data_IF_713158914710
#
_entry.id   IF_713158914710
#
_cell.length_a   1.000
_cell.length_b   1.000
_cell.length_c   1.000
_cell.angle_alpha   90.00
_cell.angle_beta   90.00
_cell.angle_gamma   90.00
#
_symmetry.space_group_name_H-M   'P 1'
#
loop_
_entity.id
_entity.type
_entity.pdbx_description
1 polymer ?
#
# COMPACT_ATOMS: atom_id res chain seq x y z
N UNK A 1 22.17 -7.37 21.49
CA UNK A 1 21.02 -7.48 20.99
C UNK A 1 21.17 -8.59 20.72
N UNK A 2 20.17 -9.27 20.65
CA UNK A 2 20.11 -10.83 20.25
C UNK A 2 20.41 -10.76 18.64
N UNK A 3 20.38 -12.36 17.88
CA UNK A 3 20.78 -12.20 16.61
C UNK A 3 19.23 -12.03 16.06
N UNK A 4 18.38 -12.76 16.70
CA UNK A 4 16.60 -12.74 16.58
C UNK A 4 16.45 -10.72 16.38
N UNK A 5 16.57 -10.02 17.54
CA UNK A 5 16.39 -8.67 16.88
C UNK A 5 16.85 -8.15 16.29
N UNK A 6 17.57 -7.89 15.29
CA UNK A 6 18.71 -7.37 14.86
C UNK A 6 18.11 -8.22 13.63
N UNK A 7 17.69 -9.70 13.10
CA UNK A 7 16.93 -9.61 11.78
C UNK A 7 15.76 -9.11 11.64
N UNK A 8 14.77 -9.03 12.90
CA UNK A 8 13.57 -8.65 13.11
C UNK A 8 13.54 -7.02 12.58
N UNK A 9 14.62 -6.17 13.02
CA UNK A 9 14.94 -4.67 12.21
C UNK A 9 15.06 -4.96 10.93
N UNK A 10 15.89 -5.59 10.78
CA UNK A 10 16.08 -5.44 9.42
C UNK A 10 15.63 -5.87 8.08
N UNK A 11 13.95 -6.94 8.91
CA UNK A 11 13.11 -7.47 8.12
C UNK A 11 11.90 -5.95 8.38
N UNK A 12 11.73 -5.31 9.11
CA UNK A 12 10.77 -4.21 9.10
C UNK A 12 11.38 -2.77 8.87
N UNK A 13 12.51 -2.67 8.12
CA UNK A 13 13.42 -1.84 7.42
C UNK A 13 13.44 -2.20 5.92
N UNK A 14 12.91 -3.52 5.30
CA UNK A 14 13.17 -3.93 3.84
C UNK A 14 11.33 -4.10 4.02
N UNK A 15 10.51 -3.86 4.92
CA UNK A 15 8.84 -3.45 4.88
C UNK A 15 9.06 -2.37 4.68
N UNK A 16 9.79 -1.25 5.30
CA UNK A 16 9.21 0.05 5.49
C UNK A 16 9.59 0.53 4.05
N UNK A 17 10.86 0.28 3.29
CA UNK A 17 11.24 0.29 1.95
C UNK A 17 10.18 0.33 1.24
N UNK A 18 10.15 -1.13 1.45
CA UNK A 18 8.84 -1.59 0.28
C UNK A 18 7.14 -1.40 0.54
N UNK A 19 6.83 -0.70 1.64
CA UNK A 19 5.51 0.18 2.04
C UNK A 19 5.92 1.66 1.05
N UNK A 20 7.14 2.70 1.36
CA UNK A 20 7.47 3.36 0.33
C UNK A 20 7.32 3.79 -0.58
N UNK A 21 8.08 2.54 -1.25
CA UNK A 21 8.18 2.52 -2.68
C UNK A 21 6.52 2.30 -3.26
N UNK A 22 5.69 1.54 -2.78
CA UNK A 22 4.08 1.31 -3.12
C UNK A 22 3.80 2.19 -3.13
N UNK A 23 3.31 3.10 -1.48
CA UNK A 23 3.08 4.35 -1.81
C UNK A 23 3.21 5.47 -2.28
N UNK A 24 4.85 5.35 -3.08
CA UNK A 24 4.98 6.39 -3.96
C UNK A 24 4.12 6.31 -5.49
N UNK A 25 4.52 4.98 -5.52
CA UNK A 25 3.49 4.37 -6.66
C UNK A 25 2.40 5.11 -6.96
N UNK A 26 1.09 4.61 -5.48
CA UNK A 26 0.12 5.03 -5.71
C UNK A 26 0.23 7.08 -5.54
N UNK A 27 1.10 7.93 -5.30
CA UNK A 27 0.79 9.17 -5.78
C UNK A 27 1.38 9.25 -6.89
N UNK A 28 1.99 8.41 -7.54
CA UNK A 28 2.20 9.34 -8.96
C UNK A 28 1.11 8.28 -10.30
N UNK A 29 0.43 7.78 -9.50
CA UNK A 29 -0.80 7.09 -10.52
C UNK A 29 -2.12 8.13 -9.71
N UNK A 30 -2.34 9.24 -9.08
CA UNK A 30 -3.00 9.66 -8.29
C UNK A 30 -2.65 11.37 -9.38
N UNK A 31 -1.14 11.57 -9.56
CA UNK A 31 -0.72 12.70 -9.99
C UNK A 31 -1.43 12.92 -11.45
N UNK A 32 -0.92 11.66 -12.05
CA UNK A 32 -1.32 10.82 -13.31
C UNK A 32 -2.40 10.93 -14.16
N UNK A 33 -3.65 10.77 -12.97
CA UNK A 33 -5.06 11.40 -13.13
C UNK A 33 -5.18 12.65 -13.09
N UNK A 34 -4.68 13.31 -12.12
CA UNK A 34 -4.79 14.74 -12.24
C UNK A 34 -4.62 15.43 -13.33
N UNK A 35 -3.25 15.32 -13.91
CA UNK A 35 -2.78 15.44 -14.93
C UNK A 35 -3.41 15.54 -16.25
N UNK A 36 -4.30 14.48 -16.20
CA UNK A 36 -5.05 13.95 -17.17
C UNK A 36 -6.53 14.51 -17.55
N UNK A 37 -6.91 14.64 -16.16
CA UNK A 37 -8.30 15.59 -15.83
C UNK A 37 -8.11 16.91 -16.27
N UNK A 38 -6.80 17.52 -16.12
CA UNK A 38 -6.25 18.55 -16.29
C UNK A 38 -6.24 19.09 -17.99
N UNK A 39 -5.40 18.49 -18.47
CA UNK A 39 -5.17 18.02 -19.97
C UNK A 39 -6.72 18.30 -20.94
N UNK A 40 -7.46 16.95 -20.43
CA UNK A 40 -8.59 16.44 -21.20
C UNK A 40 -9.99 17.92 -20.82
N UNK A 41 -9.64 18.37 -20.24
CA UNK A 41 -10.96 19.34 -18.86
C UNK A 41 -12.09 18.31 -18.72
N UNK A 42 -11.66 17.09 -18.12
CA UNK A 42 -12.59 16.66 -17.90
C UNK A 42 -13.21 16.35 -16.50
N UNK A 43 -14.56 16.76 -16.19
CA UNK A 43 -15.19 16.98 -14.68
C UNK A 43 -15.09 15.13 -13.96
N UNK A 44 -14.96 15.48 -12.96
CA UNK A 44 -14.65 14.00 -11.79
C UNK A 44 -16.44 13.62 -11.98
N UNK A 45 -17.11 13.01 -12.36
CA UNK A 45 -18.59 12.60 -12.39
C UNK A 45 -18.58 11.89 -10.78
N UNK A 46 -18.04 11.03 -10.19
CA UNK A 46 -18.46 10.33 -9.40
C UNK A 46 -16.64 9.12 -9.12
N UNK A 47 -16.59 9.36 -7.66
CA UNK A 47 -15.93 8.46 -7.08
C UNK A 47 -15.85 7.63 -6.17
N UNK A 48 -15.94 6.33 -6.40
CA UNK A 48 -16.50 4.86 -5.47
C UNK A 48 -15.30 4.37 -5.27
N UNK A 49 -15.18 3.32 -4.25
CA UNK A 49 -14.47 2.61 -3.74
C UNK A 49 -15.35 1.23 -3.69
N UNK A 50 -14.66 0.21 -4.54
CA UNK A 50 -14.87 -1.36 -4.43
C UNK A 50 -13.96 -1.77 -4.68
N UNK A 51 -14.05 -2.75 -2.95
CA UNK A 51 -12.82 -4.15 -2.83
C UNK A 51 -11.44 -2.71 -2.29
N UNK A 52 -10.57 -2.99 -2.94
CA UNK A 52 -9.11 -2.41 -2.94
C UNK A 52 -8.86 -1.30 -4.02
N UNK A 53 -9.97 -0.77 -4.47
CA UNK A 53 -10.06 -0.41 -5.79
C UNK A 53 -10.64 1.30 -5.25
N UNK A 54 -10.32 2.83 -5.63
CA UNK A 54 -10.53 3.65 -6.29
C UNK A 54 -11.00 3.77 -7.48
N UNK A 55 -12.05 4.00 -7.83
CA UNK A 55 -12.83 4.22 -9.38
C UNK A 55 -13.20 5.52 -9.57
N UNK A 56 -12.44 6.34 -10.33
CA UNK A 56 -12.61 7.55 -10.97
C UNK A 56 -13.55 7.66 -12.10
N UNK A 57 -14.95 8.23 -12.11
CA UNK A 57 -15.47 8.47 -13.39
C UNK A 57 -15.52 9.87 -13.75
N UNK A 58 -14.85 10.00 -15.11
CA UNK A 58 -14.92 11.17 -15.76
C UNK A 58 -15.83 11.39 -16.56
N UNK A 59 -16.10 12.65 -17.57
CA UNK A 59 -17.16 12.97 -18.50
C UNK A 59 -16.76 11.58 -19.65
N UNK A 60 -15.90 11.25 -19.54
CA UNK A 60 -15.69 10.28 -20.54
C UNK A 60 -14.66 8.81 -20.83
N UNK A 61 -14.08 8.85 -19.05
CA UNK A 61 -13.47 7.46 -18.95
C UNK A 61 -13.56 7.53 -17.94
N UNK A 62 -13.06 6.18 -17.19
CA UNK A 62 -12.87 4.89 -15.90
C UNK A 62 -11.75 5.08 -15.75
N UNK A 63 -10.66 5.55 -14.06
CA UNK A 63 -9.64 5.41 -14.03
C UNK A 63 -9.99 4.34 -12.28
N UNK A 64 -9.10 3.60 -12.95
CA UNK A 64 -8.99 2.74 -11.27
C UNK A 64 -7.38 2.77 -11.08
N UNK A 65 -7.67 3.44 -9.81
CA UNK A 65 -6.23 3.45 -8.87
C UNK A 65 -6.14 1.97 -7.74
N UNK A 66 -4.95 1.34 -8.19
CA UNK A 66 -5.39 0.07 -7.25
C UNK A 66 -4.58 0.03 -5.86
N UNK A 67 -5.12 -0.07 -4.81
CA UNK A 67 -4.81 -0.27 -3.57
C UNK A 67 -3.86 -1.12 -3.24
N UNK A 68 -4.15 -2.32 -4.17
CA UNK A 68 -3.43 -3.79 -3.67
C UNK A 68 -2.38 -3.70 -3.23
N UNK A 69 -1.39 -3.35 -3.92
CA UNK A 69 -0.24 -3.48 -3.53
C UNK A 69 0.34 -2.78 -2.20
N UNK A 70 -0.25 -1.26 -1.74
CA UNK A 70 0.43 -1.16 -0.10
C UNK A 70 0.07 -2.33 0.56
N UNK A 71 -1.48 -2.43 0.78
CA UNK A 71 -1.72 -3.16 1.41
C UNK A 71 -1.42 -4.49 1.70
N UNK A 72 -1.10 -5.72 0.46
CA UNK A 72 -0.60 -6.57 1.04
C UNK A 72 0.97 -6.67 1.47
N UNK A 73 1.44 -5.28 1.18
CA UNK A 73 3.07 -5.30 1.98
C UNK A 73 2.72 -4.76 3.67
N UNK A 74 1.77 -4.01 4.16
CA UNK A 74 1.47 -3.78 4.76
C UNK A 74 0.46 -4.98 6.18
N UNK A 75 -0.27 -6.10 4.82
CA UNK A 75 -0.63 -7.22 5.60
C UNK A 75 0.38 -8.17 5.80
N UNK A 76 1.06 -8.49 4.99
CA UNK A 76 1.86 -9.83 5.29
C UNK A 76 3.17 -9.35 6.39
N UNK A 77 3.38 -7.60 6.32
CA UNK A 77 4.44 -7.02 7.54
C UNK A 77 3.47 -7.06 9.00
N UNK A 78 2.17 -7.42 8.67
CA UNK A 78 1.27 -6.98 10.13
C UNK A 78 1.57 -8.77 10.69
N UNK A 79 0.99 -9.96 9.65
CA UNK A 79 0.93 -11.24 9.89
C UNK A 79 2.63 -11.50 10.28
N UNK A 80 3.47 -11.23 9.68
CA UNK A 80 5.23 -11.64 9.90
C UNK A 80 5.46 -11.13 11.61
N UNK A 81 5.15 -9.68 11.78
CA UNK A 81 5.04 -9.54 13.05
C UNK A 81 4.25 -10.04 14.19
N UNK A 82 2.92 -10.57 13.83
CA UNK A 82 1.88 -11.27 14.62
C UNK A 82 2.66 -12.91 14.81
N UNK A 83 3.01 -13.21 13.78
CA UNK A 83 3.41 -14.75 13.72
C UNK A 83 4.96 -14.89 14.60
N UNK A 84 5.75 -13.83 14.59
CA UNK A 84 6.97 -13.63 15.49
C UNK A 84 6.81 -13.75 16.92
N UNK A 85 5.92 -12.31 17.23
CA UNK A 85 5.28 -12.71 18.79
C UNK A 85 4.81 -13.32 19.20
N UNK A 86 3.70 -14.13 18.33
CA UNK A 86 3.39 -15.44 18.84
C UNK A 86 4.24 -16.69 19.09
N UNK A 87 5.37 -16.99 18.58
CA UNK A 87 6.51 -17.96 19.00
C UNK A 87 7.38 -17.34 19.52
N UNK A 88 7.45 -16.42 19.89
CA UNK A 88 8.43 -15.63 21.47
C UNK A 88 7.42 -15.70 22.31
N UNK A 89 6.13 -16.03 22.35
CA UNK A 89 5.70 -16.13 23.38
C UNK A 89 5.34 -17.43 23.88
N UNK A 90 5.18 -18.20 22.75
CA UNK A 90 4.65 -19.32 22.96
C UNK A 90 6.69 -20.35 23.71
N UNK A 91 7.80 -19.93 23.41
CA UNK A 91 8.74 -20.16 23.72
C UNK A 91 9.15 -19.44 25.23
N UNK A 92 8.33 -19.14 25.83
CA UNK A 92 8.61 -18.25 26.98
C UNK A 92 9.58 -17.24 26.52
N UNK A 93 10.20 -16.94 25.87
CA UNK A 93 10.73 -15.56 25.66
C UNK A 93 10.09 -14.21 24.97
#
# INVERSE_FOLDING_TARGET
>A
MSKTKKTLIFDNLILLAALFTACTHLYFDIERLLTYLQYAHASIKKVTYAYFNIVVYTDHDTFQIHLWIPLLISGSGIIYNLTYSLIRYLKGE
#
